data_IF_594756859170
#
_entry.id   IF_594756859170
#
_cell.length_a   1.000
_cell.length_b   1.000
_cell.length_c   1.000
_cell.angle_alpha   90.00
_cell.angle_beta   90.00
_cell.angle_gamma   90.00
#
_symmetry.space_group_name_H-M   'P 1'
#
loop_
_entity.id
_entity.type
_entity.pdbx_description
1 polymer ?
#
# COMPACT_ATOMS: atom_id res chain seq x y z
N UNK A 1 20.52 -29.89 -39.95
CA UNK A 1 19.11 -28.75 -39.18
C UNK A 1 20.34 -28.30 -37.94
N UNK A 2 21.19 -27.73 -37.57
CA UNK A 2 21.74 -27.64 -36.49
C UNK A 2 20.17 -26.70 -35.45
N UNK A 3 19.98 -27.31 -34.23
CA UNK A 3 19.54 -26.75 -33.04
C UNK A 3 20.01 -25.59 -32.47
N UNK A 4 19.74 -24.63 -32.75
CA UNK A 4 20.84 -23.69 -32.31
C UNK A 4 20.10 -23.68 -30.66
N UNK A 5 21.10 -23.49 -29.53
CA UNK A 5 20.83 -23.97 -28.05
C UNK A 5 21.06 -22.19 -27.76
N UNK A 6 19.62 -21.94 -27.53
CA UNK A 6 19.44 -20.23 -27.00
C UNK A 6 19.44 -19.90 -25.70
N UNK A 7 20.90 -20.87 -25.21
CA UNK A 7 20.81 -20.90 -23.46
C UNK A 7 21.59 -19.66 -23.30
N UNK A 8 20.69 -18.49 -23.28
CA UNK A 8 20.95 -17.19 -22.90
C UNK A 8 21.84 -17.54 -20.84
N UNK A 9 23.18 -17.29 -21.90
CA UNK A 9 24.33 -17.34 -20.60
C UNK A 9 24.14 -16.02 -19.80
N UNK A 10 23.43 -16.27 -18.59
CA UNK A 10 23.60 -15.06 -17.73
C UNK A 10 24.48 -15.07 -16.81
N UNK A 11 25.61 -14.37 -17.14
CA UNK A 11 26.70 -14.14 -16.21
C UNK A 11 26.34 -14.04 -14.78
N UNK A 12 27.15 -14.94 -14.00
CA UNK A 12 27.14 -15.00 -12.63
C UNK A 12 26.90 -13.34 -11.94
N UNK A 13 25.36 -13.40 -11.26
CA UNK A 13 25.19 -12.15 -10.79
C UNK A 13 26.46 -12.16 -9.91
N UNK A 14 26.75 -10.56 -9.51
CA UNK A 14 27.28 -9.90 -8.68
C UNK A 14 26.99 -10.24 -7.12
N UNK A 15 27.72 -9.94 -5.76
CA UNK A 15 27.32 -10.20 -4.59
C UNK A 15 26.31 -9.64 -4.39
N UNK A 16 25.74 -8.45 -4.61
CA UNK A 16 24.46 -7.74 -4.38
C UNK A 16 23.53 -8.75 -5.06
N UNK A 17 23.02 -8.60 -6.77
CA UNK A 17 22.31 -9.17 -7.23
C UNK A 17 22.05 -10.83 -5.97
N UNK A 18 23.11 -11.78 -5.81
CA UNK A 18 22.79 -13.14 -5.30
C UNK A 18 22.57 -12.82 -4.21
N UNK A 19 22.62 -12.23 -3.32
CA UNK A 19 22.02 -12.02 -1.92
C UNK A 19 20.26 -11.14 -1.87
N UNK A 20 20.42 -10.45 -2.85
CA UNK A 20 18.74 -9.72 -3.17
C UNK A 20 18.27 -11.08 -3.34
N UNK A 21 18.61 -12.01 -4.50
CA UNK A 21 18.12 -13.20 -4.97
C UNK A 21 17.55 -14.07 -3.47
N UNK A 22 18.56 -14.17 -2.65
CA UNK A 22 18.39 -15.42 -1.44
C UNK A 22 17.74 -14.38 -0.49
N UNK A 23 17.54 -12.94 -0.31
CA UNK A 23 16.95 -12.49 0.92
C UNK A 23 15.70 -11.40 0.44
N UNK A 24 15.08 -11.85 -0.71
CA UNK A 24 14.67 -10.47 -1.32
C UNK A 24 13.15 -9.64 -0.17
N UNK A 25 12.84 -10.55 0.79
CA UNK A 25 11.85 -9.58 1.80
C UNK A 25 12.68 -8.75 2.38
N UNK A 26 13.84 -9.15 2.98
CA UNK A 26 14.52 -8.28 3.53
C UNK A 26 15.13 -6.89 3.05
N UNK A 27 15.77 -7.17 1.47
CA UNK A 27 16.39 -6.37 0.59
C UNK A 27 14.78 -5.44 0.67
N UNK A 28 13.76 -5.39 0.03
CA UNK A 28 12.67 -4.92 -0.25
C UNK A 28 12.48 -4.33 0.84
N UNK A 29 12.47 -4.40 2.20
CA UNK A 29 12.52 -2.98 3.30
C UNK A 29 13.76 -2.50 3.48
N UNK A 30 14.97 -3.01 3.42
CA UNK A 30 15.82 -2.10 3.34
C UNK A 30 15.67 -1.25 2.22
N UNK A 31 15.78 -1.68 0.93
CA UNK A 31 15.62 0.07 -0.26
C UNK A 31 14.45 0.41 0.13
N UNK A 32 13.24 0.33 0.61
CA UNK A 32 11.97 0.78 0.89
C UNK A 32 12.39 1.79 2.00
N UNK A 33 12.84 1.56 3.08
CA UNK A 33 13.30 2.48 4.02
C UNK A 33 14.54 3.34 3.50
N UNK A 34 15.33 3.07 2.80
CA UNK A 34 16.62 4.20 2.45
C UNK A 34 15.66 4.94 0.98
N UNK A 35 15.34 4.19 0.44
CA UNK A 35 14.31 5.59 -0.37
C UNK A 35 13.31 6.55 0.40
N UNK A 36 12.81 6.19 1.16
CA UNK A 36 11.69 7.26 2.00
C UNK A 36 11.97 7.84 2.93
N UNK A 37 12.97 7.40 3.92
CA UNK A 37 13.45 7.57 5.01
C UNK A 37 14.43 8.86 4.74
N UNK A 38 15.27 9.17 3.75
CA UNK A 38 16.21 9.75 2.96
C UNK A 38 15.22 11.22 2.81
N UNK A 39 13.96 10.92 2.05
CA UNK A 39 13.35 11.86 1.55
C UNK A 39 12.62 12.75 2.83
N UNK A 40 12.19 12.05 3.28
CA UNK A 40 11.19 11.97 4.64
C UNK A 40 11.69 13.28 5.33
N UNK A 41 13.13 12.53 5.76
CA UNK A 41 14.47 13.33 6.71
C UNK A 41 14.53 14.80 6.03
N UNK A 42 15.08 14.46 4.95
CA UNK A 42 14.90 16.21 4.07
C UNK A 42 14.09 16.76 3.66
N UNK A 43 13.00 16.57 3.84
CA UNK A 43 11.89 17.18 3.29
C UNK A 43 11.24 17.65 4.89
N UNK A 44 11.44 16.79 6.07
CA UNK A 44 11.37 16.96 7.65
C UNK A 44 12.13 18.06 8.21
N UNK A 45 13.62 18.68 7.31
CA UNK A 45 14.55 19.59 7.90
C UNK A 45 14.89 19.82 6.51
N UNK A 46 15.59 20.10 5.91
CA UNK A 46 16.60 21.24 5.09
C UNK A 46 15.39 21.67 3.89
N UNK A 47 14.65 20.68 3.39
CA UNK A 47 13.73 21.29 2.34
C UNK A 47 12.24 21.46 2.90
N UNK A 48 12.01 21.74 4.54
CA UNK A 48 10.87 21.51 5.17
C UNK A 48 9.98 23.15 4.01
N UNK A 49 8.73 22.60 3.78
CA UNK A 49 7.53 23.37 3.28
C UNK A 49 7.83 23.21 1.83
N UNK A 50 8.62 21.86 1.55
CA UNK A 50 8.61 21.57 -0.01
C UNK A 50 7.66 20.23 -0.08
N UNK A 51 6.64 20.09 -0.75
CA UNK A 51 6.13 18.73 -0.40
C UNK A 51 6.80 17.73 -1.31
N UNK A 52 7.90 17.44 -1.81
CA UNK A 52 8.22 16.40 -1.63
C UNK A 52 8.25 15.44 -0.93
N UNK A 53 8.48 14.78 0.27
CA UNK A 53 7.65 14.21 0.91
C UNK A 53 6.72 12.98 0.72
N UNK A 54 5.45 13.82 -0.17
CA UNK A 54 4.48 12.80 -0.99
C UNK A 54 5.43 11.69 -1.89
N UNK A 55 6.31 12.13 -2.10
CA UNK A 55 7.19 11.36 -3.32
C UNK A 55 8.09 10.30 -2.72
N UNK A 56 7.97 10.25 -1.21
CA UNK A 56 9.04 9.49 -0.08
C UNK A 56 8.15 8.22 -0.21
N UNK A 57 6.44 8.31 -0.11
CA UNK A 57 5.64 7.77 -0.13
C UNK A 57 5.55 5.94 -0.93
N UNK A 58 5.95 6.48 -1.93
CA UNK A 58 6.11 5.67 -2.95
C UNK A 58 7.69 4.08 -2.78
N UNK A 59 8.05 4.51 -2.06
CA UNK A 59 9.60 3.38 -1.06
C UNK A 59 9.12 2.45 -1.22
N UNK A 60 7.48 1.69 -0.76
CA UNK A 60 7.49 0.67 -1.01
C UNK A 60 7.18 -0.18 -2.53
N UNK A 61 6.96 0.73 -3.39
CA UNK A 61 6.18 0.06 -4.72
C UNK A 61 7.76 0.44 -5.27
N UNK A 62 8.38 1.14 -5.06
CA UNK A 62 9.69 1.23 -6.03
C UNK A 62 10.85 0.04 -5.47
N UNK A 63 10.93 0.17 -3.89
CA UNK A 63 11.53 -1.39 -3.69
C UNK A 63 10.97 -2.82 -4.11
N UNK A 64 9.77 -2.97 -4.32
CA UNK A 64 8.77 -4.05 -4.75
C UNK A 64 9.04 -4.12 -6.33
N UNK A 65 9.19 -3.48 -7.02
CA UNK A 65 9.73 -3.43 -8.88
C UNK A 65 11.22 -3.45 -8.68
N UNK A 66 12.14 -2.82 -8.25
CA UNK A 66 13.84 -3.13 -8.19
C UNK A 66 13.57 -4.85 -7.14
N UNK A 67 13.53 -5.19 -6.41
CA UNK A 67 13.51 -6.46 -6.28
C UNK A 67 13.05 -7.49 -7.02
N UNK A 68 11.53 -7.35 -7.89
CA UNK A 68 10.98 -8.32 -7.92
C UNK A 68 11.86 -8.15 -9.81
N UNK A 69 11.81 -7.27 -10.35
CA UNK A 69 12.86 -6.70 -11.79
C UNK A 69 14.27 -8.01 -11.61
N UNK A 70 14.80 -8.04 -9.88
CA UNK A 70 16.19 -8.96 -10.20
C UNK A 70 15.72 -10.04 -9.99
N UNK A 71 14.57 -10.39 -9.12
CA UNK A 71 14.05 -11.61 -9.15
C UNK A 71 13.90 -12.74 -10.42
N UNK A 72 12.89 -11.40 -11.08
CA UNK A 72 12.76 -12.51 -12.62
C UNK A 72 12.76 -11.33 -13.56
N UNK A 73 14.00 -10.92 -14.05
CA UNK A 73 14.43 -10.45 -15.37
C UNK A 73 13.84 -11.15 -16.82
N UNK A 74 13.14 -11.71 -16.87
CA UNK A 74 12.83 -12.63 -17.98
C UNK A 74 11.46 -11.29 -18.68
N UNK A 75 11.82 -11.32 -20.36
CA UNK A 75 10.67 -10.47 -21.15
C UNK A 75 9.58 -10.93 -20.67
N UNK A 76 8.58 -10.08 -19.74
CA UNK A 76 6.78 -10.29 -20.32
C UNK A 76 6.04 -10.36 -21.02
N UNK A 77 5.17 -11.37 -21.44
CA UNK A 77 4.59 -11.07 -22.51
C UNK A 77 3.50 -10.46 -22.38
N UNK A 78 3.73 -9.29 -22.10
CA UNK A 78 2.49 -8.30 -21.97
C UNK A 78 2.57 -7.05 -23.23
N UNK A 79 1.19 -6.53 -23.55
CA UNK A 79 1.31 -6.04 -24.64
C UNK A 79 1.93 -4.33 -24.37
N UNK A 80 2.98 -3.78 -24.99
CA UNK A 80 3.01 -2.70 -25.10
C UNK A 80 1.97 -1.64 -25.48
N UNK A 81 1.37 -1.85 -26.10
CA UNK A 81 -0.02 -0.73 -26.80
C UNK A 81 -1.31 -1.00 -25.35
N UNK A 82 -0.95 -2.15 -24.87
CA UNK A 82 -1.63 -2.03 -23.71
C UNK A 82 -1.08 -1.11 -22.66
N UNK A 83 -0.25 -1.03 -22.51
CA UNK A 83 0.68 -0.69 -21.26
C UNK A 83 0.67 0.54 -21.41
N UNK A 84 0.79 1.51 -22.78
CA UNK A 84 0.89 3.03 -23.05
C UNK A 84 -1.06 3.27 -23.03
N UNK A 85 -1.71 2.90 -23.70
CA UNK A 85 -3.06 3.10 -23.19
C UNK A 85 -3.31 3.08 -21.79
N UNK A 86 -2.93 2.27 -21.24
CA UNK A 86 -3.21 2.00 -19.58
C UNK A 86 -2.55 3.22 -18.92
N UNK A 87 -1.43 3.76 -19.36
CA UNK A 87 -0.13 4.75 -18.77
C UNK A 87 -1.17 6.07 -19.02
N UNK A 88 -1.54 6.15 -20.17
CA UNK A 88 -2.38 7.89 -20.95
C UNK A 88 -3.72 7.86 -20.02
N UNK A 89 -4.50 6.53 -20.13
CA UNK A 89 -5.72 6.69 -19.21
C UNK A 89 -5.30 7.06 -17.62
N UNK A 90 -4.94 6.47 -17.13
CA UNK A 90 -4.26 6.61 -16.30
C UNK A 90 -3.95 8.07 -15.38
N UNK A 91 -2.87 8.56 -16.37
CA UNK A 91 -2.63 9.75 -16.00
C UNK A 91 -3.71 10.81 -16.21
N UNK A 92 -4.37 10.72 -17.38
CA UNK A 92 -5.18 11.82 -17.30
C UNK A 92 -6.02 11.77 -16.07
N UNK A 93 -6.45 10.48 -15.66
CA UNK A 93 -7.19 10.63 -14.42
C UNK A 93 -6.29 11.50 -13.30
N UNK A 94 -5.51 10.71 -13.21
CA UNK A 94 -4.87 11.63 -12.05
C UNK A 94 -4.54 13.25 -12.49
N UNK A 95 -4.42 13.80 -13.17
CA UNK A 95 -3.86 14.95 -13.89
C UNK A 95 -5.68 15.65 -13.60
N UNK A 96 -6.45 15.14 -13.35
CA UNK A 96 -7.76 15.15 -13.45
C UNK A 96 -8.35 15.76 -12.15
N UNK A 97 -8.13 15.01 -11.16
CA UNK A 97 -8.08 14.86 -9.90
C UNK A 97 -6.84 16.12 -9.51
N UNK A 98 -5.94 15.92 -9.67
CA UNK A 98 -4.82 16.97 -9.07
C UNK A 98 -5.54 18.86 -9.58
N UNK A 99 -5.98 18.75 -10.62
CA UNK A 99 -6.53 20.00 -11.28
C UNK A 99 -7.74 20.28 -10.56
N UNK A 100 -8.63 19.33 -9.83
CA UNK A 100 -9.80 19.44 -9.10
C UNK A 100 -9.13 19.90 -7.40
N UNK A 101 -8.45 19.04 -7.38
CA UNK A 101 -7.89 19.58 -5.83
C UNK A 101 -7.13 20.89 -5.81
N UNK A 102 -6.49 21.48 -7.21
CA UNK A 102 -5.89 22.67 -7.42
C UNK A 102 -7.20 23.95 -7.33
N UNK A 103 -8.52 23.70 -7.95
CA UNK A 103 -9.59 24.24 -8.01
C UNK A 103 -10.17 24.58 -6.33
N UNK A 104 -10.38 23.89 -5.84
CA UNK A 104 -11.23 23.72 -4.76
C UNK A 104 -10.31 24.05 -3.32
N UNK A 105 -8.52 24.47 -3.63
CA UNK A 105 -8.16 24.58 -2.66
C UNK A 105 -7.10 26.22 -3.05
N UNK A 106 -8.10 27.06 -2.52
CA UNK A 106 -7.62 28.42 -2.59
C UNK A 106 -5.81 29.13 -2.40
N UNK A 107 -5.12 28.69 -1.88
CA UNK A 107 -3.63 28.17 -1.69
C UNK A 107 -3.01 27.14 -2.07
N UNK A 108 -3.19 26.50 -3.56
CA UNK A 108 -2.26 25.66 -3.62
C UNK A 108 -0.94 26.13 -4.85
N UNK A 109 0.32 26.37 -3.74
CA UNK A 109 1.71 27.02 -4.45
C UNK A 109 1.83 25.92 -5.16
N UNK A 110 2.86 26.64 -6.20
CA UNK A 110 3.39 25.80 -7.66
C UNK A 110 4.08 24.83 -7.20
N UNK A 111 4.91 25.10 -6.25
CA UNK A 111 5.74 23.34 -5.64
C UNK A 111 4.73 22.72 -5.65
N UNK A 112 3.55 22.71 -5.14
CA UNK A 112 2.48 21.68 -4.63
C UNK A 112 1.74 21.36 -6.23
N UNK A 113 1.77 21.54 -6.87
CA UNK A 113 1.49 21.37 -8.64
C UNK A 113 2.38 20.79 -9.27
N UNK A 114 3.56 21.14 -8.86
CA UNK A 114 4.96 20.41 -9.51
C UNK A 114 4.95 18.97 -8.79
N UNK A 115 5.15 19.19 -7.61
CA UNK A 115 5.12 17.26 -7.09
C UNK A 115 3.77 16.70 -7.09
N UNK A 116 2.49 16.86 -7.38
CA UNK A 116 1.63 15.71 -7.87
C UNK A 116 2.06 15.82 -9.19
N UNK A 117 2.65 16.84 -10.27
CA UNK A 117 2.52 16.25 -11.69
C UNK A 117 3.50 15.18 -11.85
N UNK A 118 4.87 14.98 -10.86
CA UNK A 118 5.55 13.97 -10.94
C UNK A 118 4.97 12.82 -9.91
N UNK A 119 4.04 12.83 -9.09
CA UNK A 119 2.94 11.84 -8.58
C UNK A 119 2.41 11.34 -9.81
N UNK A 120 1.85 11.79 -10.67
CA UNK A 120 0.76 11.55 -11.54
C UNK A 120 1.26 10.53 -12.76
N UNK A 121 2.65 10.93 -12.91
CA UNK A 121 3.54 9.91 -13.81
C UNK A 121 4.03 8.63 -13.44
N UNK A 122 4.34 8.88 -11.65
CA UNK A 122 4.75 7.36 -11.11
C UNK A 122 3.69 6.67 -10.85
N UNK A 123 2.30 7.02 -10.45
CA UNK A 123 1.43 6.54 -10.27
C UNK A 123 0.82 5.77 -11.59
N UNK A 124 0.98 6.66 -12.53
CA UNK A 124 0.54 6.33 -14.01
C UNK A 124 1.30 5.16 -14.18
N UNK A 125 2.99 5.38 -14.15
CA UNK A 125 3.73 4.23 -14.43
C UNK A 125 3.49 2.95 -13.04
N UNK A 126 3.57 3.38 -11.82
CA UNK A 126 3.00 2.22 -10.85
C UNK A 126 1.96 1.18 -11.57
N UNK A 127 0.41 1.72 -11.75
CA UNK A 127 -0.59 0.94 -12.26
C UNK A 127 -0.07 0.28 -14.11
N UNK A 128 0.76 0.93 -14.68
CA UNK A 128 0.49 0.80 -16.14
C UNK A 128 1.79 -0.71 -15.90
N UNK A 129 2.44 -1.01 -14.74
CA UNK A 129 2.97 -1.89 -14.37
C UNK A 129 2.67 -2.89 -14.75
N UNK A 130 1.25 -3.17 -14.01
CA UNK A 130 0.14 -4.78 -14.86
C UNK A 130 0.86 -4.75 -16.04
N UNK A 131 1.23 -4.63 -17.11
CA UNK A 131 1.71 -4.67 -17.97
C UNK A 131 3.36 -4.26 -18.39
N UNK A 132 3.85 -4.50 -17.57
CA UNK A 132 5.41 -3.90 -17.14
C UNK A 132 6.20 -5.08 -18.39
N UNK A 133 7.27 -4.79 -19.34
CA UNK A 133 7.87 -5.43 -19.69
C UNK A 133 9.02 -6.63 -19.20
N UNK A 134 9.19 -6.29 -17.92
CA UNK A 134 10.12 -6.96 -16.96
C UNK A 134 8.78 -8.48 -16.29
N UNK A 135 9.25 -9.54 -16.37
CA UNK A 135 8.50 -10.02 -16.14
C UNK A 135 7.88 -10.34 -14.43
N UNK A 136 9.07 -10.36 -13.73
CA UNK A 136 8.87 -10.27 -12.02
C UNK A 136 8.01 -9.04 -11.24
N UNK A 137 8.16 -7.78 -12.07
CA UNK A 137 7.28 -6.55 -12.27
C UNK A 137 6.07 -6.91 -12.47
N UNK A 138 5.68 -7.60 -13.85
CA UNK A 138 4.66 -7.99 -13.97
C UNK A 138 3.52 -8.43 -13.05
N UNK A 139 4.11 -9.56 -12.55
CA UNK A 139 3.77 -11.09 -11.37
C UNK A 139 3.01 -9.84 -10.13
N UNK A 140 4.42 -8.68 -9.75
CA UNK A 140 3.83 -8.18 -8.62
C UNK A 140 2.50 -7.36 -8.50
N UNK A 141 1.99 -7.34 -9.70
CA UNK A 141 0.29 -6.59 -10.27
C UNK A 141 -0.64 -7.34 -10.40
N UNK A 142 -0.29 -8.95 -10.57
CA UNK A 142 -1.08 -10.07 -11.19
C UNK A 142 -2.19 -9.62 -10.65
N UNK A 143 -2.25 -9.45 -9.18
CA UNK A 143 -3.05 -9.16 -7.98
C UNK A 143 -4.62 -8.02 -8.73
N UNK A 144 -3.94 -7.22 -9.38
CA UNK A 144 -5.35 -6.43 -10.13
C UNK A 144 -6.25 -7.22 -11.53
N UNK A 145 -5.70 -8.22 -11.51
CA UNK A 145 -7.02 -9.01 -12.86
C UNK A 145 -7.79 -9.85 -11.78
N UNK A 146 -7.77 -9.99 -10.97
CA UNK A 146 -8.47 -11.32 -10.39
C UNK A 146 -10.15 -11.25 -10.15
N UNK A 147 -10.74 -12.17 -10.94
CA UNK A 147 -12.34 -11.85 -11.03
C UNK A 147 -13.01 -12.53 -10.66
N UNK A 148 -14.25 -12.60 -10.28
CA UNK A 148 -15.07 -14.48 -9.98
C UNK A 148 -16.02 -14.40 -8.34
N UNK A 149 -14.80 -14.22 -7.18
CA UNK A 149 -15.36 -14.28 -6.31
C UNK A 149 -15.18 -13.23 -5.30
N UNK A 150 -14.53 -12.00 -5.27
CA UNK A 150 -13.70 -10.90 -5.01
C UNK A 150 -14.80 -9.38 -5.29
N UNK A 151 -15.34 -9.38 -5.82
CA UNK A 151 -16.29 -8.08 -5.76
C UNK A 151 -16.72 -7.99 -4.26
N UNK A 152 -17.34 -9.26 -4.00
CA UNK A 152 -17.78 -8.79 -1.96
C UNK A 152 -16.42 -8.53 -1.44
N UNK A 153 -15.21 -9.05 -1.75
CA UNK A 153 -13.92 -8.35 -1.14
C UNK A 153 -13.94 -6.79 -1.01
N UNK A 154 -13.62 -6.61 -2.33
CA UNK A 154 -14.44 -5.09 -2.64
C UNK A 154 -15.19 -4.47 -1.43
N UNK A 155 -16.64 -4.98 -1.08
CA UNK A 155 -17.71 -3.98 -0.41
C UNK A 155 -17.26 -4.15 0.98
N UNK A 156 -16.57 -5.58 1.30
CA UNK A 156 -15.98 -5.82 2.73
C UNK A 156 -14.39 -4.84 2.67
N UNK A 157 -13.78 -4.86 1.79
CA UNK A 157 -12.42 -3.93 2.22
C UNK A 157 -13.12 -2.32 2.17
N UNK A 158 -13.85 -1.68 1.50
CA UNK A 158 -14.54 -0.47 1.81
C UNK A 158 -15.85 -0.13 2.91
N UNK A 159 -16.46 -1.54 3.77
CA UNK A 159 -17.12 -1.39 4.42
C UNK A 159 -16.76 -1.22 5.86
N UNK A 160 -15.43 -2.49 5.69
CA UNK A 160 -15.14 -2.53 6.82
C UNK A 160 -14.59 -0.99 8.05
N UNK A 161 -13.76 -0.02 7.24
CA UNK A 161 -13.35 1.26 8.29
C UNK A 161 -14.28 1.96 8.63
N UNK A 162 -15.49 2.09 8.16
CA UNK A 162 -16.65 2.64 8.40
C UNK A 162 -17.69 1.82 9.51
N UNK A 163 -17.38 0.47 9.07
CA UNK A 163 -18.02 -0.24 10.21
C UNK A 163 -17.43 -0.28 11.64
N UNK A 164 -15.65 -0.12 11.59
CA UNK A 164 -15.19 0.18 12.91
C UNK A 164 -15.50 1.92 13.58
N UNK A 165 -15.74 2.81 12.41
CA UNK A 165 -15.92 4.03 13.33
C UNK A 165 -17.54 3.72 13.55
N UNK A 166 -18.17 3.37 13.35
CA UNK A 166 -19.74 3.36 13.76
C UNK A 166 -19.58 2.39 15.30
N UNK A 167 -18.92 1.48 14.98
CA UNK A 167 -18.83 0.54 16.51
C UNK A 167 -18.27 1.12 17.39
N UNK A 168 -16.90 2.26 17.58
CA UNK A 168 -16.92 3.08 18.65
C UNK A 168 -17.87 3.48 18.46
N UNK A 169 -18.42 4.38 18.12
CA UNK A 169 -19.55 5.24 18.57
C UNK A 169 -20.32 4.34 19.15
N UNK A 170 -20.87 3.71 19.09
CA UNK A 170 -21.62 2.98 19.76
C UNK A 170 -21.43 2.65 21.09
N UNK A 171 -19.93 2.34 20.79
CA UNK A 171 -19.07 1.89 22.07
C UNK A 171 -18.86 3.53 23.33
N UNK A 172 -18.66 4.74 23.01
CA UNK A 172 -18.81 5.70 23.56
C UNK A 172 -20.26 5.98 23.87
N UNK A 173 -21.29 5.83 23.32
CA UNK A 173 -22.69 6.23 23.80
C UNK A 173 -23.00 5.27 25.02
N UNK A 174 -22.48 3.76 24.55
CA UNK A 174 -22.78 3.20 25.57
C UNK A 174 -21.68 3.79 26.79
N UNK A 175 -20.80 4.13 27.15
CA UNK A 175 -20.34 4.56 27.92
C UNK A 175 -20.80 6.37 28.36
N UNK A 176 -21.60 7.23 27.77
CA UNK A 176 -22.46 7.83 28.33
C UNK A 176 -21.10 9.16 27.67
N UNK A 177 -20.16 8.56 26.48
CA UNK A 177 -19.61 9.39 25.72
C UNK A 177 -19.71 10.46 24.46
N UNK A 178 -20.00 11.49 24.61
CA UNK A 178 -20.66 12.25 23.17
C UNK A 178 -20.73 11.35 21.57
N UNK A 179 -21.52 10.71 21.37
CA UNK A 179 -21.32 10.01 20.06
C UNK A 179 -20.32 10.92 18.50
N UNK A 180 -20.74 12.25 18.14
CA UNK A 180 -20.32 12.74 17.26
C UNK A 180 -19.96 14.34 18.10
N UNK A 181 -18.27 14.04 18.26
CA UNK A 181 -17.48 15.02 18.31
C UNK A 181 -17.63 15.79 16.50
N UNK A 182 -18.18 16.70 16.39
CA UNK A 182 -18.48 17.28 15.01
C UNK A 182 -18.69 16.32 13.64
N UNK A 183 -19.20 15.69 13.59
CA UNK A 183 -19.38 15.01 12.65
C UNK A 183 -20.13 16.08 11.19
N UNK A 184 -19.40 16.70 10.45
CA UNK A 184 -19.59 17.50 9.80
C UNK A 184 -20.32 17.31 8.37
N UNK A 185 -21.84 17.68 8.38
CA UNK A 185 -23.04 16.92 7.48
C UNK A 185 -22.40 17.14 5.52
N UNK A 186 -21.41 17.83 5.10
CA UNK A 186 -20.85 17.94 4.38
C UNK A 186 -20.59 16.92 3.50
N UNK A 187 -20.85 15.53 3.84
CA UNK A 187 -20.23 14.62 3.80
C UNK A 187 -20.34 14.08 2.03
N UNK A 188 -21.29 14.26 1.41
CA UNK A 188 -21.37 13.53 0.01
C UNK A 188 -20.64 13.99 -0.78
N UNK A 189 -20.46 15.42 -1.03
CA UNK A 189 -19.43 16.40 -1.52
C UNK A 189 -18.08 16.11 -1.27
N UNK A 190 -17.69 15.63 0.16
CA UNK A 190 -16.29 15.12 -0.06
C UNK A 190 -16.22 14.08 0.09
N UNK A 191 -17.14 12.81 -0.41
CA UNK A 191 -16.62 11.58 -0.54
C UNK A 191 -16.51 11.26 -1.72
N UNK A 192 -17.05 12.37 -2.79
CA UNK A 192 -17.02 12.31 -4.05
C UNK A 192 -15.90 12.51 -4.55
N UNK A 193 -14.73 13.57 -3.80
CA UNK A 193 -13.84 14.41 -4.20
C UNK A 193 -12.42 13.66 -3.42
N UNK A 194 -12.62 13.20 -2.20
CA UNK A 194 -11.76 13.01 -1.69
C UNK A 194 -11.64 11.97 -1.40
N UNK A 195 -11.69 10.67 -1.86
CA UNK A 195 -12.19 8.94 -2.39
C UNK A 195 -11.45 8.76 -3.49
N UNK A 196 -11.20 9.35 -4.48
CA UNK A 196 -10.09 9.28 -5.67
C UNK A 196 -9.14 10.10 -5.41
N UNK A 197 -8.82 11.40 -4.75
CA UNK A 197 -7.80 11.95 -4.54
C UNK A 197 -6.54 11.02 -3.44
N UNK A 198 -7.52 10.85 -2.12
CA UNK A 198 -6.98 9.32 -1.01
C UNK A 198 -6.33 8.03 -1.82
N UNK A 199 -7.31 7.85 -2.82
CA UNK A 199 -6.48 6.30 -3.47
C UNK A 199 -5.60 6.53 -4.57
N UNK A 200 -5.47 7.64 -5.09
CA UNK A 200 -4.35 8.00 -5.70
C UNK A 200 -3.61 8.66 -5.25
N UNK A 201 -3.10 9.69 -4.56
CA UNK A 201 -2.24 10.43 -3.50
C UNK A 201 -2.16 9.99 -1.83
N UNK A 202 -3.11 9.34 -1.13
CA UNK A 202 -3.00 9.23 0.06
C UNK A 202 -2.14 7.98 0.68
N UNK A 203 -1.67 7.18 -0.24
CA UNK A 203 -1.08 5.69 0.05
C UNK A 203 -0.91 4.55 -0.58
N UNK A 204 -2.58 4.62 -1.00
CA UNK A 204 -2.85 3.21 -1.62
C UNK A 204 -1.80 2.63 -2.49
N UNK A 205 -2.00 3.56 -3.82
CA UNK A 205 -1.48 3.14 -4.78
C UNK A 205 0.37 3.34 -4.46
N UNK A 206 1.01 3.73 -4.31
CA UNK A 206 2.15 3.83 -3.82
C UNK A 206 2.72 2.92 -2.58
N UNK A 207 2.19 2.28 -1.76
CA UNK A 207 2.31 1.96 -0.77
C UNK A 207 2.13 -0.03 -1.15
N UNK A 208 0.73 0.08 -1.63
CA UNK A 208 0.21 -1.41 -1.48
C UNK A 208 0.24 -2.26 -2.78
N UNK A 209 1.31 -1.43 -4.04
CA UNK A 209 1.99 -2.77 -4.24
C UNK A 209 3.11 -3.34 -3.72
N UNK A 210 3.42 -2.56 -3.07
CA UNK A 210 4.84 -3.38 -2.41
C UNK A 210 4.38 -3.93 -1.30
N UNK A 211 3.30 -3.95 -0.11
CA UNK A 211 3.19 -4.52 0.39
C UNK A 211 2.09 -5.46 0.17
N UNK A 212 1.50 -5.54 -0.58
CA UNK A 212 0.63 -7.00 -0.65
C UNK A 212 0.68 -7.13 -2.14
N UNK A 213 1.37 -6.59 -3.21
CA UNK A 213 1.66 -7.25 -4.68
C UNK A 213 3.34 -7.54 -3.98
N UNK A 214 4.49 -7.59 -3.34
CA UNK A 214 5.48 -8.06 -3.47
C UNK A 214 5.97 -8.78 -2.27
N UNK A 215 5.53 -7.91 -1.00
CA UNK A 215 6.50 -8.65 0.42
C UNK A 215 5.39 -9.18 1.31
N UNK A 216 3.93 -9.50 0.72
CA UNK A 216 3.26 -10.21 1.13
C UNK A 216 3.20 -11.84 0.53
N UNK A 217 2.87 -11.77 -0.57
CA UNK A 217 3.43 -13.16 -1.10
C UNK A 217 4.61 -13.88 -0.92
N UNK A 218 5.86 -13.00 -0.69
CA UNK A 218 7.08 -13.37 -0.84
C UNK A 218 6.89 -14.13 0.97
N UNK A 219 7.13 -13.10 1.72
CA UNK A 219 7.14 -13.74 3.17
C UNK A 219 6.00 -15.25 3.68
N UNK A 220 4.89 -14.81 2.92
CA UNK A 220 3.95 -16.12 3.09
C UNK A 220 5.07 -17.48 2.32
N UNK A 221 5.81 -17.08 1.89
CA UNK A 221 6.00 -18.82 1.51
C UNK A 221 6.68 -19.70 2.67
N UNK A 222 7.11 -18.73 3.87
CA UNK A 222 7.79 -19.54 4.57
C UNK A 222 6.60 -19.03 6.12
N UNK A 223 6.09 -17.92 6.33
CA UNK A 223 5.21 -17.56 6.90
C UNK A 223 3.88 -17.42 7.10
N UNK A 224 2.94 -17.85 8.32
CA UNK A 224 1.44 -18.00 8.26
C UNK A 224 1.05 -16.54 7.63
N UNK A 225 -0.13 -15.94 7.38
CA UNK A 225 -0.77 -15.19 7.10
C UNK A 225 -0.97 -13.90 8.51
N UNK A 226 -1.44 -14.74 9.84
CA UNK A 226 -1.35 -13.98 10.84
C UNK A 226 0.34 -13.27 11.12
N UNK A 227 1.85 -13.84 11.26
CA UNK A 227 2.75 -13.27 11.66
C UNK A 227 3.42 -12.22 10.04
N UNK A 228 2.67 -12.76 8.71
CA UNK A 228 3.10 -11.50 7.55
C UNK A 228 2.15 -10.35 8.41
N UNK A 229 1.10 -10.34 8.62
CA UNK A 229 0.13 -9.40 9.03
C UNK A 229 0.77 -8.30 9.78
N UNK A 230 1.10 -9.21 10.86
CA UNK A 230 1.62 -8.75 12.60
C UNK A 230 3.34 -7.97 11.62
N UNK A 231 3.95 -8.45 11.14
CA UNK A 231 5.08 -8.41 10.51
C UNK A 231 5.15 -6.65 9.60
N UNK A 232 4.15 -6.96 8.68
CA UNK A 232 3.81 -5.34 7.79
C UNK A 232 3.38 -4.42 8.67
N UNK A 233 2.41 -4.88 9.68
CA UNK A 233 2.03 -3.77 10.66
C UNK A 233 2.91 -2.96 11.04
N UNK A 234 4.16 -3.91 11.58
CA UNK A 234 5.36 -3.32 12.45
C UNK A 234 6.00 -2.60 11.85
N UNK A 235 6.75 -3.07 10.36
CA UNK A 235 7.37 -2.36 9.38
C UNK A 235 6.80 -0.96 8.86
N UNK A 236 5.55 -0.88 8.81
CA UNK A 236 4.79 0.27 8.53
C UNK A 236 4.87 0.91 9.72
N UNK A 237 4.63 0.83 10.79
CA UNK A 237 4.74 1.95 11.63
C UNK A 237 6.12 2.37 11.56
N UNK A 238 7.38 1.75 11.71
CA UNK A 238 8.84 2.19 11.92
C UNK A 238 8.89 2.99 10.55
N UNK A 239 8.19 2.34 9.34
CA UNK A 239 8.57 3.30 8.25
C UNK A 239 7.90 4.53 8.46
N UNK A 240 7.32 4.74 8.78
CA UNK A 240 6.41 6.24 9.05
C UNK A 240 7.49 6.85 10.65
N UNK A 241 8.07 6.66 10.86
CA UNK A 241 9.06 7.08 12.05
C UNK A 241 9.77 8.51 11.74
N UNK A 242 10.46 8.52 11.07
CA UNK A 242 11.16 10.24 10.33
C UNK A 242 10.08 11.15 10.39
N UNK A 243 8.16 10.98 9.61
CA UNK A 243 7.11 12.02 9.84
C UNK A 243 6.87 12.39 10.91
N UNK A 244 7.28 11.31 12.18
CA UNK A 244 6.98 12.11 13.51
C UNK A 244 7.99 12.59 14.50
N UNK A 245 9.29 12.55 13.77
CA UNK A 245 10.53 12.54 14.31
C UNK A 245 10.48 14.24 14.25
N UNK A 246 10.47 14.59 12.47
CA UNK A 246 10.39 15.76 11.99
C UNK A 246 9.50 16.66 12.42
N UNK A 247 8.38 16.27 13.17
CA UNK A 247 7.14 16.58 13.50
C UNK A 247 6.11 16.56 11.89
N UNK A 248 5.96 16.23 11.10
CA UNK A 248 5.13 16.49 10.08
C UNK A 248 4.10 15.36 10.08
N UNK A 249 4.29 15.16 11.53
CA UNK A 249 3.14 13.98 11.84
C UNK A 249 3.44 14.90 13.24
N UNK A 250 1.96 14.89 13.97
CA UNK A 250 1.96 15.27 14.96
C UNK A 250 1.70 13.89 16.47
N UNK A 251 2.76 15.00 17.72
CA UNK A 251 2.84 13.75 18.54
C UNK A 251 3.35 13.57 18.63
N UNK A 252 4.65 13.13 17.79
CA UNK A 252 5.86 12.61 18.23
C UNK A 252 6.39 11.18 18.11
N UNK A 253 7.27 10.86 18.95
CA UNK A 253 7.57 9.20 19.69
C UNK A 253 6.34 8.63 20.14
N UNK A 254 5.44 9.43 20.99
CA UNK A 254 4.44 9.06 22.06
C UNK A 254 3.09 8.24 21.10
N UNK A 255 2.90 9.32 19.57
CA UNK A 255 1.85 8.84 18.88
C UNK A 255 2.36 8.12 18.06
N UNK A 256 3.53 7.99 17.41
CA UNK A 256 4.37 6.17 16.91
C UNK A 256 4.23 5.28 17.90
N UNK A 257 4.37 5.33 19.05
CA UNK A 257 4.08 4.20 20.02
C UNK A 257 2.81 3.66 19.70
N UNK A 258 1.22 4.61 19.82
CA UNK A 258 0.17 4.24 19.84
C UNK A 258 -0.12 3.91 18.66
N UNK A 259 0.37 4.24 17.42
CA UNK A 259 0.01 3.89 16.01
C UNK A 259 1.02 2.12 15.87
N UNK A 260 1.27 1.97 16.49
CA UNK A 260 1.55 0.24 16.55
C UNK A 260 -0.01 -0.54 17.23
N UNK A 261 -0.45 -0.13 18.09
CA UNK A 261 -2.22 -0.51 18.73
C UNK A 261 -3.04 -0.41 17.66
N UNK A 262 -2.54 0.54 16.57
CA UNK A 262 -3.41 0.58 15.30
C UNK A 262 -3.11 -0.51 14.36
N UNK A 263 -1.52 -0.43 13.83
CA UNK A 263 -1.14 -0.72 12.30
C UNK A 263 -0.77 -1.78 12.76
N UNK A 264 -0.84 -3.13 14.09
CA UNK A 264 -0.60 -4.70 14.03
C UNK A 264 -1.73 -5.04 13.40
N UNK A 265 -2.81 -4.77 14.14
CA UNK A 265 -4.43 -5.07 13.45
C UNK A 265 -4.58 -4.83 12.68
N UNK A 266 -4.68 -3.36 11.79
CA UNK A 266 -4.88 -3.03 10.56
C UNK A 266 -3.77 -3.81 9.61
N UNK A 267 -2.70 -4.66 9.53
CA UNK A 267 -2.00 -5.24 9.31
C UNK A 267 -2.39 -6.83 9.03
N UNK A 268 -3.11 -6.94 10.03
CA UNK A 268 -3.49 -8.34 10.21
C UNK A 268 -4.61 -8.68 8.90
N UNK A 269 -5.79 -7.38 9.13
CA UNK A 269 -7.09 -6.96 8.43
C UNK A 269 -6.75 -6.96 7.07
N UNK A 270 -5.32 -6.40 6.69
CA UNK A 270 -5.16 -6.46 4.88
C UNK A 270 -4.70 -8.21 4.99
N UNK A 271 -3.46 -8.24 5.88
CA UNK A 271 -3.37 -10.12 5.08
C UNK A 271 -4.75 -11.07 5.30
N UNK A 272 -5.92 -10.23 5.99
CA UNK A 272 -6.99 -11.09 5.68
C UNK A 272 -7.34 -11.09 4.41
N UNK A 273 -7.97 -9.52 4.00
CA UNK A 273 -8.71 -9.17 3.04
C UNK A 273 -7.92 -9.64 1.77
N UNK A 274 -6.76 -9.66 1.54
CA UNK A 274 -5.92 -9.86 0.54
C UNK A 274 -5.53 -11.10 0.41
N UNK A 275 -5.46 -12.14 1.61
CA UNK A 275 -5.86 -13.67 1.21
C UNK A 275 -6.82 -13.86 0.83
N UNK A 276 -7.71 -13.52 1.73
CA UNK A 276 -9.34 -14.07 1.01
C UNK A 276 -10.36 -14.04 -0.34
N UNK A 277 -9.90 -12.41 -0.55
CA UNK A 277 -9.87 -12.33 -1.49
C UNK A 277 -8.85 -13.38 -2.75
N UNK A 278 -8.26 -14.29 -2.63
CA UNK A 278 -7.49 -14.14 -3.42
C UNK A 278 -6.17 -14.06 -3.78
N UNK A 279 -5.79 -12.69 -3.35
CA UNK A 279 -4.60 -11.97 -3.46
C UNK A 279 -4.85 -10.83 -4.61
N UNK A 280 -6.22 -10.23 -4.35
CA UNK A 280 -7.02 -9.02 -4.82
C UNK A 280 -5.78 -7.81 -4.54
N UNK A 281 -5.46 -7.29 -5.34
CA UNK A 281 -4.86 -5.98 -5.12
C UNK A 281 -5.41 -5.05 -4.81
N UNK A 282 -6.40 -4.86 -5.51
CA UNK A 282 -7.38 -3.91 -6.30
C UNK A 282 -7.99 -3.75 -4.42
N UNK A 283 -8.26 -4.87 -3.50
CA UNK A 283 -9.35 -4.68 -2.08
C UNK A 283 -8.06 -4.74 -1.50
N UNK A 284 -7.08 -4.58 -1.19
CA UNK A 284 -6.38 -4.16 -0.81
C UNK A 284 -5.98 -2.49 -0.73
N UNK A 285 -6.03 -1.51 -1.69
CA UNK A 285 -5.81 -0.55 -2.01
C UNK A 285 -7.28 0.39 -2.07
N UNK A 286 -8.47 -0.21 -1.90
CA UNK A 286 -10.00 0.33 -1.64
C UNK A 286 -9.82 0.08 -0.26
N UNK A 287 -9.53 -0.98 0.59
CA UNK A 287 -9.46 -0.74 2.26
C UNK A 287 -8.69 0.30 2.28
N UNK A 288 -6.94 0.48 1.81
CA UNK A 288 -6.16 1.29 2.40
C UNK A 288 -7.27 3.37 2.42
N UNK A 289 -7.46 3.12 1.13
CA UNK A 289 -8.47 4.34 0.72
C UNK A 289 -9.51 4.78 1.48
N UNK A 290 -10.19 3.33 2.39
CA UNK A 290 -11.14 3.74 3.21
C UNK A 290 -11.07 4.08 3.99
N UNK A 291 -10.13 3.39 4.73
CA UNK A 291 -9.28 3.91 6.18
C UNK A 291 -8.80 4.55 5.87
N UNK A 292 -7.76 5.52 5.32
CA UNK A 292 -7.79 6.96 4.97
C UNK A 292 -8.87 7.73 5.33
N UNK A 293 -9.91 7.32 4.40
CA UNK A 293 -10.97 8.60 4.18
C UNK A 293 -12.06 8.45 5.49
N UNK A 294 -12.40 7.67 5.97
CA UNK A 294 -13.08 7.23 6.80
C UNK A 294 -12.08 7.82 8.73
N UNK A 295 -10.97 7.76 8.67
CA UNK A 295 -10.14 8.19 9.44
C UNK A 295 -10.09 9.77 9.68
N UNK A 296 -9.99 10.08 8.50
CA UNK A 296 -10.11 11.68 8.33
C UNK A 296 -11.44 12.25 8.55
N UNK A 297 -12.69 11.13 8.10
CA UNK A 297 -13.88 12.09 8.55
C UNK A 297 -14.35 11.99 10.18
N UNK A 298 -13.77 11.22 10.32
CA UNK A 298 -14.12 11.11 11.63
C UNK A 298 -12.63 12.22 13.19
N UNK A 299 -11.94 12.36 12.25
CA UNK A 299 -10.78 13.03 13.04
C UNK A 299 -10.37 13.56 14.16
N UNK A 300 -12.41 14.27 14.14
CA UNK A 300 -12.30 15.28 15.37
C UNK A 300 -12.88 14.46 16.43
N UNK A 301 -13.25 13.37 16.52
CA UNK A 301 -14.02 12.85 17.70
C UNK A 301 -12.73 11.80 18.62
N UNK A 302 -13.53 11.69 20.04
CA UNK A 302 -12.93 11.13 20.83
C UNK A 302 -13.12 9.51 20.29
N UNK A 303 -13.71 9.07 19.25
CA UNK A 303 -13.79 7.83 18.64
C UNK A 303 -12.44 7.21 17.77
N UNK A 304 -11.33 7.54 18.52
CA UNK A 304 -9.99 6.55 17.72
C UNK A 304 -9.87 5.63 18.99
N UNK A 305 -9.74 5.72 19.63
CA UNK A 305 -9.78 5.04 21.01
C UNK A 305 -10.43 3.87 20.79
N UNK A 306 -12.00 4.03 20.94
CA UNK A 306 -12.98 2.80 20.82
C UNK A 306 -13.02 2.09 19.81
N UNK A 307 -12.87 2.84 18.56
CA UNK A 307 -12.83 2.56 16.95
C UNK A 307 -11.87 1.43 17.04
N UNK A 308 -10.33 1.75 17.39
CA UNK A 308 -9.50 1.14 17.82
C UNK A 308 -9.23 -0.24 18.67
N UNK A 309 -10.32 -0.03 19.58
CA UNK A 309 -10.54 -1.23 20.15
C UNK A 309 -11.60 -2.40 19.90
N UNK A 310 -12.78 -1.73 19.22
CA UNK A 310 -13.62 -2.43 18.36
C UNK A 310 -12.72 -3.27 16.94
N UNK A 311 -11.53 -2.22 16.57
CA UNK A 311 -11.22 -3.08 15.33
C UNK A 311 -10.11 -3.95 15.54
N UNK A 312 -9.22 -3.71 16.83
CA UNK A 312 -8.68 -5.26 17.88
C UNK A 312 -9.38 -6.21 18.21
N UNK A 313 -10.52 -6.34 18.72
CA UNK A 313 -11.51 -7.12 18.96
C UNK A 313 -12.19 -8.06 17.81
N UNK A 314 -12.50 -7.34 16.97
CA UNK A 314 -12.76 -8.13 15.55
C UNK A 314 -11.45 -8.68 14.96
N UNK A 315 -10.39 -7.99 14.85
CA UNK A 315 -8.82 -8.56 14.45
C UNK A 315 -8.89 -10.12 14.86
N UNK A 316 -8.80 -10.05 16.55
CA UNK A 316 -8.90 -11.99 17.27
C UNK A 316 -10.32 -12.16 17.14
N UNK A 317 -11.04 -12.15 16.64
CA UNK A 317 -12.71 -12.65 16.19
C UNK A 317 -12.27 -13.73 14.71
N UNK A 318 -11.54 -12.37 14.02
CA UNK A 318 -11.04 -13.11 12.38
C UNK A 318 -10.07 -14.02 12.38
N UNK A 319 -8.76 -13.64 13.50
CA UNK A 319 -7.78 -14.83 13.58
C UNK A 319 -8.19 -15.83 13.91
N UNK A 320 -9.04 -16.25 15.08
CA UNK A 320 -9.69 -17.45 15.66
C UNK A 320 -10.75 -18.29 14.25
N UNK A 321 -11.47 -17.22 14.15
CA UNK A 321 -12.87 -17.75 13.38
C UNK A 321 -12.18 -18.57 11.79
N UNK A 322 -10.96 -17.84 11.15
CA UNK A 322 -10.24 -18.32 10.01
C UNK A 322 -9.05 -19.49 10.75
N UNK A 323 -9.06 -19.52 11.73
CA UNK A 323 -7.62 -20.01 11.85
C UNK A 323 -6.11 -19.09 11.20
N UNK A 324 -6.21 -18.20 11.33
CA UNK A 324 -4.76 -17.21 10.34
C UNK A 324 -3.47 -17.48 10.90
N UNK A 325 -3.14 -18.37 12.49
CA UNK A 325 -1.97 -18.92 12.58
C UNK A 325 -1.74 -20.25 12.06
N UNK A 326 -2.41 -20.67 10.80
CA UNK A 326 -1.99 -21.57 9.68
C UNK A 326 -1.66 -21.51 8.76
N UNK A 327 -0.85 -21.73 7.91
CA UNK A 327 -0.41 -21.77 6.40
C UNK A 327 -1.58 -21.90 5.34
N UNK A 328 -1.99 -20.66 4.64
CA UNK A 328 -3.15 -21.15 3.75
C UNK A 328 -3.18 -22.27 3.02
N UNK A 329 -4.35 -23.14 2.57
CA UNK A 329 -4.12 -24.01 1.59
C UNK A 329 -3.85 -24.01 0.22
N UNK A 330 -4.31 -22.62 -0.33
CA UNK A 330 -3.48 -22.12 -1.46
C UNK A 330 -2.89 -21.02 -1.32
N UNK A 331 -1.64 -21.12 -1.88
CA UNK A 331 -0.57 -20.16 -1.81
C UNK A 331 -0.78 -19.19 -2.66
N UNK A 332 -0.17 -18.08 -2.37
CA UNK A 332 -0.40 -16.64 -3.01
C UNK A 332 0.40 -16.61 -4.28
N UNK A 333 0.26 -16.33 -5.47
CA UNK A 333 1.15 -15.96 -6.29
C UNK A 333 2.08 -15.61 -6.28
N UNK A 334 3.28 -16.03 -6.21
CA UNK A 334 4.42 -15.42 -5.97
C UNK A 334 5.67 -15.18 -7.23
N UNK A 335 6.87 -14.02 -6.94
CA UNK A 335 7.61 -14.38 -7.84
C UNK A 335 8.63 -15.39 -7.47
N UNK A 336 9.40 -16.17 -8.46
CA UNK A 336 10.53 -17.14 -8.57
C UNK A 336 11.53 -16.66 -9.10
N UNK A 337 12.66 -16.72 -8.15
CA UNK A 337 14.12 -16.55 -9.59
C UNK A 337 14.01 -17.18 -10.13
N UNK A 338 14.82 -16.57 -11.23
CA UNK A 338 15.07 -17.53 -12.79
C UNK A 338 16.10 -18.46 -12.34
N UNK A 339 16.15 -19.49 -12.91
CA UNK A 339 17.40 -20.52 -12.81
C UNK A 339 18.71 -19.69 -13.15
N UNK A 340 19.59 -19.75 -12.04
CA UNK A 340 20.93 -19.15 -13.16
C UNK A 340 21.81 -20.11 -13.47
N UNK A 341 22.17 -20.08 -14.88
CA UNK A 341 22.62 -21.16 -15.48
C UNK A 341 23.96 -21.67 -14.91
N UNK A 342 24.52 -22.93 -14.30
CA UNK A 342 25.62 -23.08 -13.38
C UNK A 342 27.00 -22.69 -13.96
#
# INVERSE_FOLDING_TARGET
>A
MTQSDNSVNVKKPNIIVSTIRKHPATWFFLITFAFSWVIYLLTGTVLKGIPLGFIASFGPTIGGIIVAAILNPTRSHASVKKRIIVFAIVLAICIAVTVQTAIMSPAFPLSFIATFAIMDLIIAYSISSYYHPIQGVAQMYQGLNQKGKKLIWLLIAFVLPIAFQFGGALLNLAFGINLFGNLSVALLLVLFTALPNIFLFGGPTAEEPGWRGFATPQMQKYYNPLIVGIIIGFMWTVWHFPLYFTGDYPGGVEALLLRFVWNLPLGVLFAWVYNKSGGNLLAALLLHASNNLFVTLFSASQNLYTCSAVMVIFTVIVVVATKFWKKPAQPLPTIEPTPVSA
#
